data_IF_713020856092
#
_entry.id   IF_713020856092
#
_cell.length_a   1.000
_cell.length_b   1.000
_cell.length_c   1.000
_cell.angle_alpha   90.00
_cell.angle_beta   90.00
_cell.angle_gamma   90.00
#
_symmetry.space_group_name_H-M   'P 1'
#
loop_
_entity.id
_entity.type
_entity.pdbx_description
1 polymer ?
#
# COMPACT_ATOMS: atom_id res chain seq x y z
N UNK A 1 -44.53 -58.48 -40.61
CA UNK A 1 -44.52 -57.28 -40.83
C UNK A 1 -44.72 -56.18 -40.40
N UNK A 2 -44.41 -55.52 -40.68
CA UNK A 2 -44.06 -53.66 -40.06
C UNK A 2 -43.85 -54.12 -38.49
N UNK A 3 -42.38 -53.26 -38.13
CA UNK A 3 -41.96 -52.21 -37.57
C UNK A 3 -42.65 -51.86 -35.82
N UNK A 4 -41.87 -51.90 -34.97
CA UNK A 4 -40.97 -50.61 -34.58
C UNK A 4 -39.69 -50.57 -33.53
N UNK A 5 -38.93 -49.81 -33.56
CA UNK A 5 -37.87 -49.90 -32.84
C UNK A 5 -38.57 -48.80 -31.30
N UNK A 6 -38.04 -49.66 -30.07
CA UNK A 6 -37.45 -48.64 -28.93
C UNK A 6 -36.16 -48.75 -28.46
N UNK A 7 -35.06 -48.44 -29.01
CA UNK A 7 -33.97 -47.85 -27.88
C UNK A 7 -33.67 -47.41 -27.01
N UNK A 8 -33.40 -48.53 -25.72
CA UNK A 8 -32.99 -48.19 -24.26
C UNK A 8 -31.91 -47.11 -24.18
N UNK A 9 -31.75 -45.76 -24.38
CA UNK A 9 -30.22 -45.10 -24.32
C UNK A 9 -29.88 -45.30 -22.74
N UNK A 10 -29.66 -45.42 -22.32
CA UNK A 10 -28.48 -45.55 -20.97
C UNK A 10 -27.62 -44.44 -21.08
N UNK A 11 -27.68 -43.23 -20.53
CA UNK A 11 -26.85 -42.36 -21.07
C UNK A 11 -26.10 -42.23 -19.28
N UNK A 12 -25.11 -43.17 -19.17
CA UNK A 12 -24.19 -42.91 -18.14
C UNK A 12 -23.49 -41.33 -18.25
N UNK A 13 -23.89 -40.68 -17.09
CA UNK A 13 -23.62 -39.45 -16.85
C UNK A 13 -22.41 -39.37 -15.95
N UNK A 14 -21.29 -39.49 -16.73
CA UNK A 14 -19.96 -39.20 -15.80
C UNK A 14 -19.72 -37.92 -15.12
N UNK A 15 -20.10 -37.89 -14.32
CA UNK A 15 -20.20 -36.39 -13.48
C UNK A 15 -18.53 -36.00 -13.28
N UNK A 16 -17.71 -35.49 -13.98
CA UNK A 16 -16.27 -35.22 -13.67
C UNK A 16 -16.80 -33.81 -12.48
N UNK A 17 -16.49 -34.07 -11.43
CA UNK A 17 -16.50 -33.34 -10.05
C UNK A 17 -14.82 -32.72 -10.62
N UNK A 18 -14.79 -31.77 -11.21
CA UNK A 18 -13.38 -30.66 -11.08
C UNK A 18 -13.44 -30.42 -9.86
N UNK A 19 -12.95 -30.89 -8.59
CA UNK A 19 -12.70 -30.70 -6.99
C UNK A 19 -11.85 -28.78 -7.98
N UNK A 20 -12.01 -27.97 -8.22
CA UNK A 20 -11.41 -26.57 -8.13
C UNK A 20 -10.71 -26.58 -6.56
N UNK A 21 -9.65 -27.15 -6.37
CA UNK A 21 -8.84 -27.10 -5.37
C UNK A 21 -8.45 -25.65 -5.49
N UNK A 22 -9.28 -24.93 -5.14
CA UNK A 22 -8.96 -23.16 -4.47
C UNK A 22 -7.53 -23.38 -3.92
N UNK A 23 -5.80 -22.74 -4.88
CA UNK A 23 -5.01 -22.98 -4.30
C UNK A 23 -5.36 -22.07 -2.88
N UNK A 24 -5.33 -22.20 -2.09
CA UNK A 24 -5.26 -20.91 -1.10
C UNK A 24 -3.66 -21.28 -0.77
N UNK A 25 -3.32 -19.86 -1.42
CA UNK A 25 -1.59 -19.48 -1.59
C UNK A 25 -1.71 -18.46 -0.13
N UNK A 26 -1.09 -19.75 1.08
CA UNK A 26 -1.08 -18.88 2.29
C UNK A 26 0.02 -17.77 1.32
N UNK A 27 -0.28 -16.27 1.90
CA UNK A 27 0.48 -15.40 1.69
C UNK A 27 1.86 -15.44 2.72
N UNK A 28 2.94 -16.15 1.81
CA UNK A 28 4.35 -15.88 1.95
C UNK A 28 4.90 -14.63 1.66
N UNK A 29 5.44 -13.97 2.98
CA UNK A 29 5.97 -12.43 2.15
C UNK A 29 7.25 -13.35 2.73
N UNK A 30 8.05 -12.71 1.50
CA UNK A 30 9.59 -12.76 1.76
C UNK A 30 10.52 -11.54 1.12
N UNK A 31 11.08 -11.86 2.57
CA UNK A 31 12.49 -10.56 2.80
C UNK A 31 13.16 -10.61 1.51
N UNK A 32 12.92 -8.60 1.44
CA UNK A 32 13.45 -8.66 -0.23
C UNK A 32 15.02 -8.23 -0.43
N UNK A 33 15.27 -9.03 0.78
CA UNK A 33 17.13 -8.93 0.19
C UNK A 33 17.40 -10.64 1.17
N UNK A 34 19.01 -10.14 0.31
CA UNK A 34 19.93 -11.81 1.14
C UNK A 34 20.22 -11.40 2.49
N UNK A 35 20.32 -10.18 3.23
CA UNK A 35 20.35 -9.99 4.46
C UNK A 35 19.50 -10.63 5.75
N UNK A 36 19.72 -11.98 6.37
CA UNK A 36 19.12 -12.62 6.80
C UNK A 36 18.86 -12.56 8.70
N UNK A 37 19.30 -11.13 8.87
CA UNK A 37 19.09 -10.76 10.07
C UNK A 37 17.66 -10.43 10.84
N UNK A 38 17.02 -9.77 9.74
CA UNK A 38 15.83 -9.89 10.33
C UNK A 38 14.96 -11.23 10.49
N UNK A 39 15.31 -12.23 9.17
CA UNK A 39 14.79 -13.04 10.04
C UNK A 39 15.16 -14.19 10.64
N UNK A 40 16.19 -14.00 10.91
CA UNK A 40 17.48 -14.46 12.38
C UNK A 40 17.06 -13.72 13.83
N UNK A 41 16.24 -12.77 13.60
CA UNK A 41 16.12 -12.18 14.59
C UNK A 41 16.91 -11.27 15.63
N UNK A 42 17.88 -10.45 14.68
CA UNK A 42 18.68 -9.71 15.04
C UNK A 42 18.09 -8.09 14.93
N UNK A 43 18.49 -7.55 15.52
CA UNK A 43 18.31 -5.90 15.82
C UNK A 43 18.39 -5.24 14.46
N UNK A 44 17.80 -4.21 14.56
CA UNK A 44 17.50 -3.25 13.28
C UNK A 44 18.46 -2.84 12.81
N UNK A 45 19.48 -2.14 13.56
CA UNK A 45 20.74 -1.84 13.55
C UNK A 45 21.69 -2.95 12.42
N UNK A 46 21.24 -4.67 11.99
CA UNK A 46 21.84 -4.92 11.40
C UNK A 46 21.24 -5.26 10.07
N UNK A 47 20.29 -4.37 9.77
CA UNK A 47 19.71 -4.57 8.01
C UNK A 47 18.36 -3.47 7.61
N UNK A 48 18.43 -2.14 8.42
CA UNK A 48 17.73 -0.97 8.50
C UNK A 48 19.01 0.09 7.73
N UNK A 49 19.33 0.85 6.94
CA UNK A 49 20.05 1.68 6.21
C UNK A 49 19.33 3.46 7.09
N UNK A 50 20.28 3.66 7.84
CA UNK A 50 20.29 5.18 8.44
C UNK A 50 20.62 6.25 7.77
N UNK A 51 19.93 7.44 7.25
CA UNK A 51 19.89 8.52 6.50
C UNK A 51 20.99 9.40 6.91
N UNK A 52 21.68 10.26 6.10
CA UNK A 52 22.67 11.12 6.74
C UNK A 52 22.73 11.49 8.26
N UNK A 53 21.46 11.69 9.18
CA UNK A 53 21.61 11.71 10.54
C UNK A 53 22.24 11.11 11.36
N UNK A 54 22.37 9.42 10.90
CA UNK A 54 23.12 8.51 11.25
C UNK A 54 22.07 8.18 12.16
N UNK A 55 21.19 8.23 12.91
CA UNK A 55 20.19 7.46 13.67
C UNK A 55 19.90 6.23 12.68
N UNK A 56 19.39 5.36 13.23
CA UNK A 56 19.00 3.88 12.66
C UNK A 56 17.39 4.49 12.24
N UNK A 57 16.89 5.12 13.31
CA UNK A 57 15.20 4.82 13.30
C UNK A 57 15.02 5.76 11.95
N UNK A 58 15.60 6.55 11.81
CA UNK A 58 15.85 7.20 10.51
C UNK A 58 15.12 6.65 9.29
N UNK A 59 15.89 5.11 9.36
CA UNK A 59 15.16 4.18 7.57
C UNK A 59 13.95 3.81 8.13
N UNK A 60 13.14 3.53 9.10
CA UNK A 60 12.15 3.45 9.27
C UNK A 60 11.13 3.40 9.08
N UNK A 61 9.89 3.14 8.64
CA UNK A 61 8.70 3.55 8.53
C UNK A 61 7.93 4.77 9.44
N UNK A 62 7.05 5.53 9.07
CA UNK A 62 6.98 6.73 9.83
C UNK A 62 7.49 7.82 10.30
N UNK A 63 6.93 8.42 11.50
CA UNK A 63 7.26 9.98 11.67
C UNK A 63 8.89 9.93 12.60
N UNK A 64 9.88 9.49 12.05
CA UNK A 64 11.27 8.60 12.27
C UNK A 64 12.56 9.99 11.64
N UNK A 65 12.21 11.03 10.26
CA UNK A 65 12.93 12.07 10.36
C UNK A 65 12.66 13.09 10.80
N UNK A 66 14.08 14.06 10.76
CA UNK A 66 13.84 15.73 11.39
C UNK A 66 13.29 15.64 12.47
N UNK A 67 13.84 14.34 13.51
CA UNK A 67 13.09 14.87 14.51
C UNK A 67 11.71 14.40 15.30
N UNK A 68 11.00 13.30 14.12
CA UNK A 68 10.19 12.85 13.85
C UNK A 68 9.36 13.98 13.85
N UNK A 69 9.52 15.22 12.77
CA UNK A 69 8.67 15.87 11.97
C UNK A 69 8.65 15.42 10.40
N UNK A 70 9.03 14.91 9.86
CA UNK A 70 9.09 13.98 8.60
C UNK A 70 8.38 12.84 8.42
N UNK A 71 7.68 12.20 7.88
CA UNK A 71 6.95 11.02 7.73
C UNK A 71 8.26 10.28 6.89
N UNK A 72 8.44 9.04 6.69
CA UNK A 72 9.07 7.91 5.66
C UNK A 72 8.25 7.13 5.42
N UNK A 73 7.91 6.80 4.23
CA UNK A 73 7.00 5.94 3.62
C UNK A 73 7.21 4.78 3.37
N UNK A 74 8.16 4.23 3.53
CA UNK A 74 9.06 2.98 3.45
C UNK A 74 10.08 2.74 4.31
N UNK A 75 10.91 1.41 4.38
CA UNK A 75 11.79 1.13 5.36
C UNK A 75 12.98 0.69 4.12
N UNK A 76 13.83 1.64 4.93
CA UNK A 76 15.65 1.23 4.08
C UNK A 76 16.43 0.59 4.59
N UNK A 77 16.70 -0.40 3.65
CA UNK A 77 16.99 -1.61 4.01
C UNK A 77 18.65 -1.47 3.61
N UNK A 78 19.70 -1.70 4.16
CA UNK A 78 21.52 -1.90 4.27
C UNK A 78 21.71 -2.61 3.17
N UNK A 79 22.63 -2.88 2.58
CA UNK A 79 23.61 -3.56 1.72
C UNK A 79 24.19 -4.82 2.55
N UNK A 80 24.64 -6.28 2.08
CA UNK A 80 25.30 -6.69 2.72
C UNK A 80 26.27 -7.59 1.28
N UNK A 81 26.30 -7.22 0.39
CA UNK A 81 27.41 -7.17 -0.81
C UNK A 81 27.62 -5.64 -1.46
N UNK A 82 29.07 -5.68 -1.67
CA UNK A 82 29.76 -4.95 -2.77
C UNK A 82 30.18 -4.93 -3.22
N UNK A 83 30.66 -4.52 -4.57
CA UNK A 83 31.94 -4.66 -5.73
C UNK A 83 33.28 -4.25 -5.18
N UNK A 84 34.22 -4.51 -6.41
CA UNK A 84 35.37 -4.09 -5.97
C UNK A 84 35.09 -2.38 -6.04
N UNK A 85 34.25 -1.58 -6.57
CA UNK A 85 34.08 -0.42 -6.74
C UNK A 85 33.26 0.31 -5.08
N UNK A 86 32.96 -0.69 -4.43
CA UNK A 86 32.45 -0.49 -3.14
C UNK A 86 30.56 0.22 -3.88
N UNK A 87 29.94 -0.09 -4.68
CA UNK A 87 28.64 -0.15 -4.74
C UNK A 87 28.04 -1.49 -4.55
N UNK A 88 26.49 -1.27 -4.13
CA UNK A 88 25.69 -2.13 -3.92
C UNK A 88 25.59 -3.34 -4.62
N UNK A 89 25.54 -4.63 -4.20
CA UNK A 89 25.59 -5.89 -5.11
C UNK A 89 24.03 -6.65 -5.19
N UNK A 90 23.31 -6.73 -3.51
CA UNK A 90 22.36 -7.18 -3.36
C UNK A 90 21.28 -7.23 -4.47
N UNK A 91 20.80 -8.25 -4.29
CA UNK A 91 20.14 -9.04 -5.53
C UNK A 91 18.53 -8.60 -4.57
N UNK A 92 17.82 -7.48 -5.42
CA UNK A 92 16.44 -7.33 -4.93
C UNK A 92 15.59 -8.45 -4.86
N UNK A 93 14.09 -9.25 -4.12
CA UNK A 93 13.32 -9.95 -4.63
C UNK A 93 12.14 -9.17 -4.30
N UNK A 94 10.89 -9.92 -4.34
CA UNK A 94 9.62 -9.66 -4.97
C UNK A 94 9.67 -10.13 -3.27
N UNK A 95 8.92 -9.52 -2.82
CA UNK A 95 8.42 -9.79 -1.36
C UNK A 95 7.00 -10.29 -1.66
N UNK A 96 6.23 -10.89 -2.66
CA UNK A 96 4.96 -11.69 -2.82
C UNK A 96 5.07 -11.47 -4.68
N UNK A 97 4.23 -12.51 -4.75
CA UNK A 97 3.68 -12.70 -6.26
C UNK A 97 2.41 -11.37 -6.71
N UNK A 98 3.08 -11.16 -7.63
CA UNK A 98 2.34 -9.54 -8.38
C UNK A 98 2.89 -9.39 -9.95
N UNK A 99 2.07 -8.18 -10.33
CA UNK A 99 2.55 -8.49 -11.27
C UNK A 99 3.19 -6.43 -11.56
N UNK A 100 3.81 -6.45 -12.68
CA UNK A 100 4.29 -4.94 -12.62
C UNK A 100 3.63 -4.26 -13.38
N UNK A 101 3.41 -3.19 -12.62
CA UNK A 101 2.34 -1.87 -13.19
C UNK A 101 3.17 -0.37 -12.95
N UNK A 102 4.57 -0.78 -12.97
CA UNK A 102 4.68 1.01 -13.26
C UNK A 102 6.39 0.17 -12.90
N UNK A 103 7.57 0.82 -13.94
CA UNK A 103 8.67 0.78 -14.38
C UNK A 103 9.20 1.95 -14.61
N UNK A 104 10.22 2.90 -13.26
CA UNK A 104 10.71 3.98 -13.74
C UNK A 104 12.43 4.09 -14.19
N UNK A 105 12.55 3.80 -14.96
CA UNK A 105 14.27 3.68 -15.63
C UNK A 105 14.93 5.06 -15.50
N UNK A 106 14.53 6.18 -15.43
CA UNK A 106 15.13 7.24 -15.27
C UNK A 106 15.61 7.64 -14.20
N UNK A 107 16.24 7.79 -13.53
CA UNK A 107 17.03 8.15 -12.40
C UNK A 107 16.85 9.45 -12.20
N UNK A 108 16.62 10.15 -12.87
CA UNK A 108 17.24 11.49 -12.39
C UNK A 108 15.28 12.17 -12.30
N UNK A 109 14.02 11.35 -12.54
CA UNK A 109 12.79 11.93 -12.58
C UNK A 109 12.22 11.86 -11.47
N UNK A 110 12.33 11.33 -10.08
CA UNK A 110 12.33 11.05 -8.90
C UNK A 110 13.60 11.32 -7.95
N UNK A 111 12.75 11.54 -6.62
CA UNK A 111 13.96 10.67 -5.24
C UNK A 111 13.77 10.05 -5.01
N UNK A 112 12.70 8.89 -5.64
CA UNK A 112 13.14 7.30 -5.77
C UNK A 112 14.36 6.51 -6.96
N UNK A 113 14.56 7.60 -7.59
CA UNK A 113 15.32 7.28 -8.67
C UNK A 113 14.60 6.24 -9.51
N UNK A 114 15.55 5.02 -9.83
CA UNK A 114 15.06 4.18 -11.05
C UNK A 114 14.42 3.31 -9.58
N UNK A 115 12.86 3.24 -9.91
CA UNK A 115 12.21 1.68 -8.92
C UNK A 115 11.33 1.31 -10.24
N UNK A 116 10.77 0.09 -9.06
CA UNK A 116 9.58 -0.75 -9.95
C UNK A 116 8.28 -0.55 -8.83
N UNK A 117 6.61 -1.01 -9.67
CA UNK A 117 5.69 -0.99 -8.57
C UNK A 117 5.58 -2.29 -9.07
N UNK A 118 4.77 -3.35 -8.00
CA UNK A 118 4.43 -4.62 -8.18
C UNK A 118 2.92 -4.22 -7.30
N UNK A 119 1.97 -4.59 -8.34
CA UNK A 119 0.40 -4.88 -7.58
C UNK A 119 0.34 -6.59 -7.44
N UNK A 120 -0.67 -6.32 -6.24
CA UNK A 120 -0.55 -7.89 -5.96
C UNK A 120 -2.56 -7.65 -4.84
N UNK A 121 -2.86 -8.83 -5.56
CA UNK A 121 -4.36 -8.99 -5.10
C UNK A 121 -4.92 -10.03 -3.82
N UNK A 122 -4.94 -9.90 -2.87
CA UNK A 122 -5.24 -10.74 -1.83
C UNK A 122 -6.98 -10.11 -1.20
N UNK A 123 -7.42 -11.80 -1.58
CA UNK A 123 -8.86 -11.40 -0.69
C UNK A 123 -9.95 -10.14 -1.01
N UNK A 124 -9.92 -9.69 -2.11
CA UNK A 124 -10.32 -8.08 -2.64
C UNK A 124 -10.13 -7.19 -2.07
N UNK A 125 -8.50 -7.38 -1.73
CA UNK A 125 -7.73 -5.81 -1.35
C UNK A 125 -6.26 -5.82 -2.67
N UNK A 126 -6.84 -5.01 -3.37
CA UNK A 126 -5.19 -4.65 -4.27
C UNK A 126 -4.40 -3.69 -3.42
N UNK A 127 -2.94 -3.98 -3.09
CA UNK A 127 -2.23 -3.22 -2.77
C UNK A 127 -0.61 -3.33 -3.58
N UNK A 128 0.38 -3.03 -2.79
CA UNK A 128 1.40 -1.87 -4.21
C UNK A 128 2.60 -2.84 -3.23
N UNK A 129 3.52 -3.10 -3.90
CA UNK A 129 5.31 -2.99 -3.11
C UNK A 129 5.61 -2.03 -4.02
N UNK A 130 6.30 -1.31 -3.84
CA UNK A 130 7.47 0.04 -4.93
C UNK A 130 8.77 -0.28 -3.82
N UNK A 131 9.88 -0.92 -4.81
CA UNK A 131 11.31 -1.21 -4.65
C UNK A 131 12.28 0.25 -5.96
N UNK A 132 12.67 0.86 -4.68
CA UNK A 132 13.28 2.05 -5.44
C UNK A 132 15.03 2.22 -5.50
N UNK A 133 15.46 3.20 -5.48
CA UNK A 133 17.01 2.90 -5.88
C UNK A 133 18.37 2.38 -6.82
N UNK A 134 17.02 1.27 -7.42
CA UNK A 134 17.68 0.26 -8.03
C UNK A 134 18.94 0.74 -8.90
N UNK A 135 20.04 -0.08 -9.06
CA UNK A 135 20.80 0.51 -9.90
C UNK A 135 20.68 -0.45 -11.42
N UNK A 136 20.41 -1.53 -11.17
CA UNK A 136 19.60 -2.23 -12.81
C UNK A 136 18.61 -3.06 -11.92
N UNK A 137 18.14 -3.38 -12.90
CA UNK A 137 16.41 -4.27 -13.17
C UNK A 137 16.83 -5.36 -13.63
N UNK A 138 16.23 -6.77 -13.05
CA UNK A 138 16.41 -7.49 -13.83
C UNK A 138 16.48 -7.74 -15.64
N UNK A 139 16.76 -8.46 -16.22
CA UNK A 139 16.58 -8.28 -17.36
C UNK A 139 15.21 -8.79 -18.21
N UNK A 140 14.91 -8.09 -18.84
CA UNK A 140 13.52 -8.01 -19.50
C UNK A 140 12.29 -7.86 -19.04
N UNK A 141 12.54 -7.21 -17.78
CA UNK A 141 11.09 -6.91 -16.88
C UNK A 141 10.52 -5.37 -17.69
N UNK A 142 9.34 -5.52 -17.92
CA UNK A 142 8.56 -4.91 -18.68
C UNK A 142 6.56 -4.66 -17.70
N UNK A 143 5.95 -3.57 -17.70
CA UNK A 143 4.55 -3.73 -17.63
C UNK A 143 3.97 -4.58 -17.91
N UNK A 144 3.49 -5.03 -17.05
CA UNK A 144 2.36 -6.42 -17.18
C UNK A 144 2.68 -7.64 -16.93
N UNK A 145 4.70 -8.15 -16.52
CA UNK A 145 4.79 -8.82 -16.36
C UNK A 145 4.50 -9.80 -15.05
N UNK A 146 4.15 -11.13 -14.76
CA UNK A 146 4.10 -11.84 -13.64
C UNK A 146 5.49 -12.29 -13.08
N UNK A 147 5.26 -11.54 -11.66
CA UNK A 147 6.72 -11.98 -11.11
C UNK A 147 6.36 -12.95 -10.07
N UNK A 148 6.94 -14.03 -9.98
CA UNK A 148 7.09 -14.71 -8.73
C UNK A 148 7.59 -14.41 -7.48
N UNK A 149 6.77 -14.75 -5.78
CA UNK A 149 6.98 -14.32 -4.81
C UNK A 149 8.99 -14.83 -4.70
N UNK A 150 9.76 -13.82 -4.18
CA UNK A 150 10.98 -14.67 -4.23
C UNK A 150 11.94 -14.02 -5.04
N UNK A 151 11.25 -13.60 -6.59
CA UNK A 151 11.83 -13.79 -7.87
C UNK A 151 13.05 -12.42 -7.77
N UNK A 152 14.19 -12.72 -8.41
CA UNK A 152 14.77 -11.18 -8.75
C UNK A 152 14.21 -10.24 -9.45
N UNK A 153 14.41 -9.03 -9.01
CA UNK A 153 13.59 -7.83 -9.90
C UNK A 153 14.57 -6.94 -9.92
N UNK A 154 15.83 -7.03 -9.58
CA UNK A 154 16.83 -5.81 -9.86
C UNK A 154 17.91 -5.92 -9.10
N UNK A 155 18.84 -5.22 -8.61
CA UNK A 155 19.85 -5.25 -7.58
C UNK A 155 20.19 -3.61 -6.96
N UNK A 156 19.92 -3.95 -5.87
CA UNK A 156 20.50 -2.72 -5.00
C UNK A 156 21.43 -1.44 -5.28
N UNK A 157 20.86 -0.44 -5.19
CA UNK A 157 21.57 0.45 -5.58
C UNK A 157 21.47 2.19 -4.62
N UNK A 158 21.57 2.91 -5.50
CA UNK A 158 21.56 4.49 -4.66
C UNK A 158 20.99 5.83 -6.03
N UNK A 159 20.15 4.83 -6.97
CA UNK A 159 19.59 6.22 -7.64
C UNK A 159 19.07 6.32 -7.63
N UNK A 160 19.21 8.10 -7.77
CA UNK A 160 17.84 9.05 -6.88
C UNK A 160 18.62 10.32 -8.43
N UNK A 161 17.42 11.58 -8.06
CA UNK A 161 17.35 12.50 -8.73
C UNK A 161 18.78 13.83 -7.88
N UNK A 162 19.26 13.17 -6.55
CA UNK A 162 20.03 13.73 -6.05
C UNK A 162 21.38 12.29 -5.45
N UNK A 163 22.45 12.89 -5.30
CA UNK A 163 23.88 11.82 -5.14
C UNK A 163 23.39 11.14 -3.25
N UNK A 164 23.30 10.01 -3.56
CA UNK A 164 23.22 8.75 -2.33
C UNK A 164 24.83 8.45 -2.32
N UNK A 165 24.90 8.65 -1.09
CA UNK A 165 26.80 8.26 -1.22
C UNK A 165 26.75 6.96 -1.06
N UNK A 166 28.04 6.19 -1.46
CA UNK A 166 27.88 4.72 -1.63
C UNK A 166 27.84 3.80 -0.44
N UNK A 167 28.36 4.00 0.92
CA UNK A 167 27.92 3.99 1.65
C UNK A 167 26.70 4.59 2.67
N UNK A 168 25.91 4.75 2.14
CA UNK A 168 24.10 4.98 2.34
C UNK A 168 23.51 4.10 1.59
N UNK A 169 24.14 3.49 0.15
CA UNK A 169 23.55 2.57 -0.73
C UNK A 169 22.55 1.61 0.00
N UNK A 170 20.82 1.42 -0.83
CA UNK A 170 19.76 0.90 0.41
C UNK A 170 19.01 0.43 -0.69
N UNK A 171 18.22 -0.20 -0.27
CA UNK A 171 16.72 -0.64 -1.05
C UNK A 171 16.06 0.53 -0.06
N UNK A 172 15.33 0.88 -0.38
CA UNK A 172 13.92 1.74 -0.22
C UNK A 172 12.75 1.06 -0.39
N UNK A 173 12.11 0.70 0.30
CA UNK A 173 10.70 -0.43 0.07
C UNK A 173 9.59 0.12 0.78
N UNK A 174 8.55 0.58 -0.02
CA UNK A 174 7.04 0.72 0.04
C UNK A 174 6.22 -0.15 0.65
N UNK A 175 5.20 -0.44 1.29
CA UNK A 175 4.25 -1.05 1.14
C UNK A 175 2.97 -0.19 1.32
N UNK A 176 1.60 -0.46 0.33
CA UNK A 176 0.74 0.21 0.50
C UNK A 176 -0.70 0.52 -0.84
N UNK A 177 -1.18 1.48 -0.64
CA UNK A 177 -2.34 1.49 -1.32
C UNK A 177 -2.59 2.85 -1.89
N UNK A 178 -3.30 2.56 -3.54
CA UNK A 178 -3.45 3.70 -4.52
C UNK A 178 -4.65 4.18 -4.42
N UNK A 179 -4.73 5.78 -3.93
CA UNK A 179 -6.20 6.30 -3.72
C UNK A 179 -7.10 6.53 -5.04
N UNK A 180 -6.16 7.12 -5.81
CA UNK A 180 -7.07 6.95 -6.75
C UNK A 180 -6.79 7.30 -8.27
N UNK A 181 -7.48 6.36 -9.58
CA UNK A 181 -7.06 6.21 -10.75
C UNK A 181 -6.88 7.50 -11.51
N UNK A 182 -7.28 8.59 -10.84
CA UNK A 182 -7.14 9.87 -11.53
C UNK A 182 -6.78 10.85 -10.58
N UNK A 183 -5.32 10.34 -10.52
CA UNK A 183 -4.36 11.27 -9.64
C UNK A 183 -3.82 12.67 -11.13
N UNK A 184 -3.78 12.17 -12.30
CA UNK A 184 -3.33 13.87 -12.95
C UNK A 184 -4.44 14.64 -12.45
N UNK A 185 -5.86 14.58 -12.39
CA UNK A 185 -6.40 15.36 -12.59
C UNK A 185 -6.45 15.97 -11.35
N UNK A 186 -6.18 15.37 -9.96
CA UNK A 186 -5.99 16.31 -9.03
C UNK A 186 -4.33 17.00 -9.18
N UNK A 187 -3.73 16.31 -9.75
CA UNK A 187 -2.55 17.38 -9.35
C UNK A 187 -2.40 18.27 -10.57
N UNK A 188 -3.01 18.25 -11.89
CA UNK A 188 -3.14 19.53 -12.72
C UNK A 188 -3.82 20.48 -11.78
N UNK A 189 -4.81 20.46 -11.23
CA UNK A 189 -5.10 21.68 -10.05
C UNK A 189 -3.97 22.18 -9.12
N UNK A 190 -3.48 21.45 -8.65
CA UNK A 190 -2.08 22.08 -7.99
C UNK A 190 -1.24 22.90 -8.40
N UNK A 191 -0.69 24.04 -7.61
CA UNK A 191 0.29 25.21 -7.87
C UNK A 191 1.71 24.48 -8.04
N UNK A 192 1.48 22.93 -8.67
CA UNK A 192 3.22 22.38 -8.48
C UNK A 192 3.80 22.92 -9.67
N UNK A 193 4.93 23.56 -9.69
CA UNK A 193 5.86 23.84 -10.71
C UNK A 193 6.55 22.55 -11.45
N UNK A 194 6.41 21.49 -10.84
CA UNK A 194 6.79 20.07 -11.99
C UNK A 194 5.84 19.61 -12.65
N UNK A 195 6.57 18.96 -13.58
CA UNK A 195 5.06 18.03 -14.35
C UNK A 195 5.03 16.73 -13.58
N UNK A 196 3.99 16.04 -13.68
CA UNK A 196 3.86 14.67 -12.86
C UNK A 196 4.43 13.61 -14.21
N UNK A 197 5.83 13.08 -13.87
CA UNK A 197 6.56 12.41 -14.97
C UNK A 197 5.98 10.81 -14.43
N UNK A 198 5.41 10.57 -13.47
CA UNK A 198 4.77 9.00 -12.72
C UNK A 198 3.51 8.81 -12.86
N UNK A 199 2.68 10.00 -13.43
CA UNK A 199 0.99 9.77 -13.59
C UNK A 199 0.27 9.23 -12.06
N UNK A 200 -0.45 7.93 -12.36
CA UNK A 200 -0.97 7.72 -11.08
C UNK A 200 -0.11 6.52 -10.11
N UNK A 201 1.12 6.46 -10.31
CA UNK A 201 2.29 6.08 -9.89
C UNK A 201 3.47 7.18 -8.84
N UNK A 202 2.54 8.20 -8.94
CA UNK A 202 3.17 9.61 -8.16
C UNK A 202 2.93 9.43 -6.79
N UNK A 203 4.34 8.53 -5.90
CA UNK A 203 4.56 8.62 -4.46
C UNK A 203 3.09 9.09 -4.01
N UNK A 204 2.74 10.22 -4.16
CA UNK A 204 1.57 11.35 -3.16
C UNK A 204 0.18 10.78 -3.84
N UNK A 205 -0.38 9.69 -4.73
CA UNK A 205 -0.88 9.04 -4.78
C UNK A 205 -1.00 7.80 -4.13
N UNK A 206 0.04 7.29 -2.83
CA UNK A 206 0.39 6.48 -2.46
C UNK A 206 -0.08 6.56 -1.13
N UNK A 207 -0.74 5.18 -0.04
CA UNK A 207 -0.89 5.60 1.23
C UNK A 207 -0.13 4.09 1.46
N UNK A 208 0.76 4.12 2.66
CA UNK A 208 1.79 3.48 3.07
C UNK A 208 1.36 2.59 4.57
N UNK A 209 1.84 1.25 4.77
CA UNK A 209 1.81 0.58 5.74
C UNK A 209 2.98 0.16 6.09
N UNK A 210 3.47 0.23 7.80
CA UNK A 210 4.85 -0.64 7.99
C UNK A 210 5.14 -1.46 7.39
N UNK A 211 6.26 -1.68 6.46
CA UNK A 211 6.52 -2.94 6.12
C UNK A 211 7.43 -3.84 7.24
N UNK A 212 8.31 -3.21 7.96
CA UNK A 212 8.76 -4.11 9.07
C UNK A 212 7.52 -4.46 10.03
N UNK A 213 6.74 -3.59 10.47
CA UNK A 213 5.49 -4.26 11.21
C UNK A 213 4.72 -5.50 10.59
N UNK A 214 4.40 -5.20 9.48
CA UNK A 214 4.17 -5.88 8.59
C UNK A 214 4.74 -7.56 8.79
N UNK A 215 6.00 -7.20 8.07
CA UNK A 215 6.97 -8.57 8.26
C UNK A 215 6.91 -9.27 9.74
N UNK A 216 6.83 -8.20 10.65
CA UNK A 216 7.55 -8.99 11.93
C UNK A 216 5.88 -9.87 12.15
N UNK A 217 4.66 -9.40 12.02
CA UNK A 217 3.59 -9.49 12.38
C UNK A 217 3.29 -11.12 11.27
N UNK A 218 4.09 -11.39 10.40
CA UNK A 218 4.08 -12.41 9.36
C UNK A 218 4.63 -13.55 10.31
N UNK A 219 6.66 -13.08 10.54
CA UNK A 219 7.20 -13.76 11.01
C UNK A 219 6.61 -14.56 12.66
N UNK A 220 6.10 -13.79 12.80
CA UNK A 220 5.26 -14.04 14.11
C UNK A 220 4.17 -15.00 14.54
N UNK A 221 3.38 -14.95 13.27
CA UNK A 221 2.06 -15.99 13.05
C UNK A 221 1.16 -15.08 13.41
N UNK A 222 1.35 -13.50 13.95
CA UNK A 222 0.02 -12.98 14.51
C UNK A 222 -0.86 -12.72 13.51
N UNK A 223 -0.63 -12.60 11.90
CA UNK A 223 -1.51 -12.59 11.01
C UNK A 223 -0.98 -13.55 10.13
N UNK A 224 -1.86 -13.65 8.79
CA UNK A 224 -2.06 -14.97 8.17
C UNK A 224 -2.11 -14.18 6.37
N UNK A 225 -2.57 -12.91 6.62
CA UNK A 225 -2.81 -11.87 5.34
C UNK A 225 -3.05 -10.68 5.37
N UNK A 226 -2.43 -9.55 4.19
CA UNK A 226 -2.65 -8.24 4.55
C UNK A 226 -3.99 -8.02 4.82
N UNK A 227 -5.27 -8.47 4.80
CA UNK A 227 -6.59 -8.46 4.83
C UNK A 227 -6.61 -8.07 6.56
N UNK A 228 -5.45 -9.50 7.27
CA UNK A 228 -5.98 -9.46 8.79
C UNK A 228 -4.56 -8.00 9.62
N UNK A 229 -3.93 -7.96 8.91
CA UNK A 229 -3.10 -6.99 9.15
C UNK A 229 -3.73 -5.78 9.47
N UNK A 230 -4.56 -5.16 7.91
CA UNK A 230 -4.72 -4.08 7.78
C UNK A 230 -6.31 -3.90 8.97
N UNK A 231 -7.07 -5.13 8.78
CA UNK A 231 -8.00 -5.40 10.41
C UNK A 231 -7.57 -5.36 11.79
N UNK A 232 -6.17 -5.48 12.19
CA UNK A 232 -5.46 -5.38 13.46
C UNK A 232 -4.74 -4.03 13.59
N UNK A 233 -5.03 -3.05 12.43
CA UNK A 233 -4.55 -1.76 12.83
C UNK A 233 -5.10 -1.24 14.02
N UNK A 234 -4.39 -0.05 14.36
CA UNK A 234 -5.44 0.70 15.30
C UNK A 234 -6.40 1.86 14.92
N UNK A 235 -7.50 2.09 15.15
CA UNK A 235 -8.33 3.10 14.04
C UNK A 235 -8.08 4.66 14.98
N UNK A 236 -7.34 5.52 14.32
CA UNK A 236 -6.95 6.98 15.13
C UNK A 236 -8.16 7.96 14.64
N UNK A 237 -8.81 7.64 13.80
CA UNK A 237 -10.19 8.62 13.43
C UNK A 237 -11.23 7.75 13.11
N UNK A 238 -12.52 8.17 12.79
CA UNK A 238 -13.23 8.05 12.05
C UNK A 238 -14.03 9.27 11.36
N UNK A 239 -13.73 9.66 10.05
CA UNK A 239 -14.72 10.51 9.79
C UNK A 239 -15.81 10.73 8.37
N UNK A 240 -16.98 10.91 8.94
CA UNK A 240 -17.67 11.43 7.69
C UNK A 240 -17.83 11.93 6.99
N UNK A 241 -17.42 12.00 5.78
CA UNK A 241 -17.62 12.65 4.11
C UNK A 241 -19.36 12.50 3.89
N UNK A 242 -20.45 13.39 3.61
CA UNK A 242 -21.39 13.58 2.78
C UNK A 242 -21.21 13.13 1.42
N UNK A 243 -21.55 12.32 0.54
CA UNK A 243 -21.27 12.29 -0.97
C UNK A 243 -22.30 10.98 -1.08
N UNK A 244 -22.55 10.67 -2.03
CA UNK A 244 -22.88 9.67 -2.62
C UNK A 244 -22.09 8.60 -3.66
N UNK A 245 -21.10 9.45 -3.93
CA UNK A 245 -19.79 9.06 -4.52
C UNK A 245 -19.49 7.72 -3.79
N UNK A 246 -19.29 6.39 -4.92
CA UNK A 246 -18.04 5.49 -4.92
C UNK A 246 -17.10 5.97 -5.29
N UNK A 247 -15.78 6.00 -4.27
CA UNK A 247 -14.35 6.37 -4.85
C UNK A 247 -14.24 4.75 -5.91
N UNK A 248 -13.27 4.53 -6.81
CA UNK A 248 -12.18 4.25 -6.82
C UNK A 248 -11.67 2.78 -6.08
N UNK A 249 -11.47 3.46 -5.21
CA UNK A 249 -10.24 3.05 -3.85
C UNK A 249 -11.95 1.91 -3.38
N UNK A 250 -12.62 2.44 -3.15
CA UNK A 250 -13.84 1.03 -2.61
C UNK A 250 -13.90 -0.11 -3.71
N UNK A 251 -13.97 0.32 -4.74
CA UNK A 251 -14.28 -0.55 -5.80
C UNK A 251 -13.30 -1.72 -5.95
N UNK A 252 -11.67 -1.43 -5.63
CA UNK A 252 -10.82 -2.17 -5.81
C UNK A 252 -10.41 -2.96 -4.11
N UNK A 253 -11.53 -2.65 -2.98
CA UNK A 253 -11.06 -2.59 -2.40
C UNK A 253 -12.45 -3.17 -1.15
N UNK A 254 -13.63 -3.98 -1.59
CA UNK A 254 -14.98 -4.38 -1.29
C UNK A 254 -14.77 -4.59 0.20
N UNK A 255 -13.41 -5.73 0.28
CA UNK A 255 -13.13 -6.14 1.34
C UNK A 255 -13.12 -5.26 2.57
N UNK A 256 -12.87 -3.86 2.58
CA UNK A 256 -12.91 -2.93 3.47
C UNK A 256 -14.24 -2.23 4.22
N UNK A 257 -15.06 -2.62 3.17
CA UNK A 257 -16.56 -2.16 2.81
C UNK A 257 -17.34 -2.97 4.07
N UNK A 258 -18.37 -2.51 5.70
CA UNK A 258 -18.42 -2.71 6.38
C UNK A 258 -19.67 -3.38 6.55
N UNK A 259 -20.52 -2.71 5.74
CA UNK A 259 -21.85 -3.40 5.29
C UNK A 259 -22.61 -3.43 3.81
N UNK A 260 -23.33 -4.31 3.26
CA UNK A 260 -23.71 -4.16 2.22
C UNK A 260 -24.37 -2.98 1.73
N UNK A 261 -24.16 -1.97 0.73
CA UNK A 261 -25.70 -1.35 0.36
C UNK A 261 -26.92 -1.82 -0.47
N UNK A 262 -27.34 -3.20 -0.79
CA UNK A 262 -28.32 -3.59 -1.19
C UNK A 262 -29.69 -2.56 -1.15
N UNK A 263 -29.55 -1.93 -2.60
CA UNK A 263 -30.93 -1.62 -2.40
C UNK A 263 -31.00 -0.10 -1.78
N UNK A 264 -30.03 -0.01 -1.15
CA UNK A 264 -30.30 1.65 0.00
C UNK A 264 -29.54 3.01 -1.14
N UNK A 265 -30.32 4.38 -0.94
CA UNK A 265 -29.34 5.23 -1.26
C UNK A 265 -28.46 5.43 -0.28
N UNK A 266 -26.78 5.68 -0.51
CA UNK A 266 -25.67 6.32 0.12
C UNK A 266 -25.92 7.44 0.21
N UNK A 267 -26.09 8.62 1.33
CA UNK A 267 -25.50 9.48 1.28
C UNK A 267 -24.08 9.99 2.04
N UNK A 268 -24.32 9.22 2.77
CA UNK A 268 -22.03 9.44 3.39
C UNK A 268 -21.84 8.38 3.29
N UNK A 269 -20.49 8.68 3.96
CA UNK A 269 -19.42 7.04 4.20
C UNK A 269 -19.08 7.76 5.74
N UNK A 270 -18.56 6.86 6.40
CA UNK A 270 -17.83 6.47 7.29
C UNK A 270 -16.93 6.10 7.26
N UNK A 271 -15.21 6.86 7.42
CA UNK A 271 -14.06 6.05 6.64
C UNK A 271 -13.07 6.31 8.00
N UNK A 272 -12.60 4.85 8.56
CA UNK A 272 -11.77 4.79 9.36
C UNK A 272 -10.72 4.75 9.13
N UNK A 273 -9.36 5.33 9.72
CA UNK A 273 -8.42 5.88 9.58
C UNK A 273 -7.50 5.10 10.49
N UNK A 274 -6.18 4.87 9.93
CA UNK A 274 -4.92 4.19 10.86
C UNK A 274 -4.14 5.43 11.23
N UNK A 275 -3.23 5.30 11.92
CA UNK A 275 -2.38 6.18 12.48
C UNK A 275 -1.98 6.97 11.89
N UNK A 276 -1.20 6.76 10.24
CA UNK A 276 -0.49 7.17 9.26
C UNK A 276 -2.05 7.21 8.27
N UNK A 277 -2.87 7.17 7.97
CA UNK A 277 -3.84 8.18 7.18
C UNK A 277 -4.53 6.96 5.95
N UNK A 278 -4.28 5.59 6.52
CA UNK A 278 -4.37 4.34 5.51
C UNK A 278 -6.13 4.36 5.72
N UNK A 279 -7.25 4.59 4.68
CA UNK A 279 -8.61 4.72 4.92
C UNK A 279 -8.64 2.87 5.27
N UNK A 280 -8.58 2.28 6.20
CA UNK A 280 -9.00 1.04 6.64
C UNK A 280 -10.29 -0.11 6.81
N UNK A 281 -11.05 1.15 6.81
CA UNK A 281 -11.94 0.87 6.77
C UNK A 281 -13.71 1.90 6.36
N UNK A 282 -15.07 1.14 5.93
CA UNK A 282 -15.58 2.15 4.99
C UNK A 282 -17.18 1.75 5.23
N UNK A 283 -18.24 2.58 6.16
CA UNK A 283 -18.89 2.30 6.41
C UNK A 283 -20.01 3.34 5.65
N UNK A 284 -20.58 2.80 4.31
CA UNK A 284 -21.93 3.60 3.50
C UNK A 284 -22.93 3.92 4.65
N UNK A 285 -23.55 5.03 4.42
CA UNK A 285 -24.65 5.47 5.25
C UNK A 285 -25.78 5.95 4.17
N UNK A 286 -26.77 5.52 5.09
CA UNK A 286 -28.32 5.90 3.74
C UNK A 286 -28.69 6.76 4.41
N UNK A 287 -29.98 7.38 3.14
CA UNK A 287 -31.43 8.04 3.96
C UNK A 287 -32.17 7.85 4.60
N UNK A 288 -32.38 6.66 5.18
CA UNK A 288 -33.16 6.12 5.91
C UNK A 288 -33.01 6.01 7.40
N UNK A 289 -31.88 6.49 8.00
CA UNK A 289 -30.44 6.68 8.81
C UNK A 289 -31.01 7.67 10.15
N UNK A 290 -32.07 8.80 9.58
CA UNK A 290 -31.69 10.05 9.80
C UNK A 290 -30.80 10.75 10.00
N UNK A 291 -29.63 10.51 9.44
CA UNK A 291 -28.91 11.17 9.38
C UNK A 291 -28.72 12.83 8.73
N UNK A 292 -28.13 13.78 9.24
CA UNK A 292 -27.97 15.13 8.85
C UNK A 292 -26.95 15.64 8.23
N UNK A 293 -26.91 16.10 7.30
CA UNK A 293 -25.95 16.94 6.28
C UNK A 293 -26.03 17.41 5.18
N UNK A 294 -25.17 18.09 4.40
CA UNK A 294 -25.29 18.41 3.47
C UNK A 294 -24.01 17.92 2.27
N UNK A 295 -24.12 17.65 0.93
CA UNK A 295 -23.50 17.60 0.12
C UNK A 295 -22.13 18.05 0.43
N UNK A 296 -21.00 17.10 0.81
CA UNK A 296 -19.51 17.85 1.33
C UNK A 296 -19.14 18.31 2.42
N UNK A 297 -19.93 17.84 3.31
CA UNK A 297 -19.92 17.88 4.38
C UNK A 297 -18.66 17.38 5.60
N UNK A 298 -17.95 17.31 5.82
CA UNK A 298 -16.81 16.61 6.66
C UNK A 298 -16.90 17.06 7.71
N UNK A 299 -16.74 15.53 8.59
CA UNK A 299 -17.01 15.65 10.18
C UNK A 299 -16.37 14.63 10.82
N UNK A 300 -15.37 14.87 12.10
CA UNK A 300 -14.83 13.84 13.20
C UNK A 300 -15.85 13.36 13.78
N UNK A 301 -15.94 11.62 13.99
CA UNK A 301 -17.02 11.33 14.53
C UNK A 301 -16.22 10.81 15.75
N UNK A 302 -15.18 10.29 15.51
CA UNK A 302 -14.55 9.74 16.79
C UNK A 302 -12.79 10.03 16.60
N UNK A 303 -12.13 9.64 17.83
CA UNK A 303 -10.43 9.95 17.61
C UNK A 303 -10.05 9.56 18.69
N UNK A 304 -8.62 8.50 18.52
CA UNK A 304 -8.29 8.26 19.82
C UNK A 304 -6.95 9.52 20.44
N UNK A 305 -7.30 9.91 21.22
CA UNK A 305 -6.50 10.74 21.91
C UNK A 305 -4.78 10.62 22.53
N UNK A 306 -4.90 9.04 22.75
CA UNK A 306 -4.06 8.88 23.29
C UNK A 306 -2.35 8.87 22.42
N UNK A 307 -3.47 8.26 20.86
CA UNK A 307 -2.31 7.83 19.74
C UNK A 307 -1.85 9.43 19.50
N UNK A 308 -3.14 10.49 19.20
CA UNK A 308 -2.56 12.15 19.06
C UNK A 308 -1.55 12.85 20.06
N UNK A 309 -1.96 12.42 21.09
CA UNK A 309 -0.72 12.77 21.54
C UNK A 309 0.86 12.56 21.53
N UNK A 310 1.09 11.10 21.00
CA UNK A 310 2.14 10.60 20.87
C UNK A 310 2.74 10.55 19.50
N UNK A 311 2.09 10.82 18.43
CA UNK A 311 2.79 11.32 17.16
C UNK A 311 2.37 12.38 16.73
N UNK A 312 3.92 12.77 15.83
CA UNK A 312 4.80 13.87 16.00
C UNK A 312 4.22 14.55 14.32
N UNK A 313 4.16 13.70 13.61
CA UNK A 313 3.53 14.11 11.86
C UNK A 313 2.34 13.39 11.45
N UNK A 314 1.87 13.42 10.07
CA UNK A 314 1.12 12.70 9.44
C UNK A 314 -0.35 12.44 10.33
N UNK A 315 -0.59 13.36 10.97
CA UNK A 315 -1.52 12.95 11.82
C UNK A 315 -2.81 12.81 11.21
N UNK A 316 -4.11 11.86 11.70
CA UNK A 316 -5.26 12.00 10.72
C UNK A 316 -6.28 13.19 11.44
N UNK A 317 -6.10 13.78 12.67
CA UNK A 317 -6.50 14.80 13.23
C UNK A 317 -5.73 15.44 14.04
N UNK A 318 -6.24 17.05 14.06
CA UNK A 318 -5.61 18.26 14.92
C UNK A 318 -6.03 18.33 16.25
N UNK A 319 -5.57 18.70 17.05
CA UNK A 319 -6.75 19.83 18.24
C UNK A 319 -6.52 21.06 17.81
N UNK A 320 -7.42 21.77 17.56
CA UNK A 320 -7.45 23.32 17.40
C UNK A 320 -8.41 23.44 18.31
N UNK A 321 -7.87 24.63 19.26
CA UNK A 321 -8.45 25.29 20.53
C UNK A 321 -9.24 24.20 21.45
N UNK A 322 -8.88 22.80 21.52
CA UNK A 322 -9.44 21.94 22.16
C UNK A 322 -10.65 20.92 21.28
N UNK A 323 -10.64 21.60 19.98
CA UNK A 323 -11.70 20.66 19.02
C UNK A 323 -10.95 19.80 18.14
N UNK A 324 -11.31 18.48 17.64
CA UNK A 324 -10.53 18.02 17.10
C UNK A 324 -10.97 18.40 14.95
N UNK A 325 -9.74 18.68 14.99
CA UNK A 325 -10.26 19.21 13.51
C UNK A 325 -9.16 18.14 12.27
N UNK A 326 -9.61 17.80 11.01
CA UNK A 326 -9.58 17.18 9.91
C UNK A 326 -8.22 17.87 9.70
N UNK A 327 -7.18 17.16 9.35
CA UNK A 327 -5.65 17.19 9.45
C UNK A 327 -5.89 17.70 7.77
N UNK A 328 -4.55 18.13 7.50
CA UNK A 328 -4.33 18.80 5.64
C UNK A 328 -3.97 16.84 5.23
N UNK A 329 -3.49 16.44 5.36
CA UNK A 329 -3.31 15.12 5.44
C UNK A 329 -4.19 14.57 4.89
N UNK A 330 -5.26 14.64 6.03
CA UNK A 330 -6.26 13.61 6.00
C UNK A 330 -7.27 13.96 4.90
N UNK A 331 -7.55 15.54 4.88
CA UNK A 331 -8.16 16.39 3.72
C UNK A 331 -7.58 16.20 2.79
N UNK A 332 -6.59 16.20 2.13
CA UNK A 332 -5.50 15.57 1.22
C UNK A 332 -6.23 14.40 0.50
N UNK A 333 -6.12 13.26 1.43
CA UNK A 333 -6.67 11.97 1.01
C UNK A 333 -7.71 11.46 0.91
N UNK A 334 -9.33 12.49 1.28
CA UNK A 334 -10.66 12.30 1.12
C UNK A 334 -11.20 13.41 -0.39
N UNK A 335 -10.06 14.41 -0.35
CA UNK A 335 -9.93 14.78 -1.70
C UNK A 335 -9.35 14.45 -3.12
N UNK A 336 -8.53 13.03 -2.93
CA UNK A 336 -8.19 12.57 -4.03
C UNK A 336 -9.25 11.22 -3.91
N UNK A 337 -9.10 10.28 -2.59
CA UNK A 337 -10.40 9.25 -2.93
C UNK A 337 -11.82 9.72 -3.56
N UNK A 338 -12.57 10.87 -3.50
CA UNK A 338 -13.72 11.49 -3.92
C UNK A 338 -14.02 12.30 -4.67
N UNK A 339 -13.11 12.91 -5.37
CA UNK A 339 -12.41 13.84 -6.72
C UNK A 339 -12.88 15.44 -6.07
N UNK A 340 -12.99 15.29 -4.65
CA UNK A 340 -13.33 16.84 -4.16
C UNK A 340 -12.54 17.77 -4.49
N UNK A 341 -12.80 19.45 -4.36
CA UNK A 341 -12.84 20.72 -4.70
C UNK A 341 -12.40 20.61 -3.16
#
# INVERSE_FOLDING_TARGET
MRIDLINFCFSLLCALSFFLCGHHVQANLVWPTPNKAFNEGYSIESFVQSTASGRIESGLFGCVRNHGRRFHEGLDLSPTMYDSQGEAKDPIFAITSGVVVYVNSEASSSSYGRYIVLEHNEKGLTYFSLYAHISKFANGIEVGDRIQSGAIIGIMGRSANYQIPKSRAHLHLEIGFKLTDHFQAWYDRQSFKSLNYHGNWNGMNLVGIDPLELFTAFRERQVSSIKDYINNLTISARIRIFTNSLPDFVGKHPALVTRSNLGRNIIAWDVAFSPYGLPKQWTPRFDDEGIRGSAGDVSVLTYNRRQLSTQSCHMVVNIDHGVPVISQVSLRTLRLLFGLH
#
